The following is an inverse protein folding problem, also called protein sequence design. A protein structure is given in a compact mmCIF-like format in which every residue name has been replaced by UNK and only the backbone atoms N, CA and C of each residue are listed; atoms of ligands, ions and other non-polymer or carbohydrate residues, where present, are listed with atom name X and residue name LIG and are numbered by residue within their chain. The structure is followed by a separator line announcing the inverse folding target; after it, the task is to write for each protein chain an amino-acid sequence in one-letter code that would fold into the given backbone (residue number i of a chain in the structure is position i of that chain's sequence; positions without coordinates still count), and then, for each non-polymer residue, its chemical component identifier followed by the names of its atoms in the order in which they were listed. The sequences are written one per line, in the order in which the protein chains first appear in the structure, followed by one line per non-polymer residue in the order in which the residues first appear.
data_IF_346802669362
#
_entry.id   IF_346802669362
#
_cell.length_a   1.000
_cell.length_b   1.000
_cell.length_c   1.000
_cell.angle_alpha   90.00
_cell.angle_beta   90.00
_cell.angle_gamma   90.00
#
_symmetry.space_group_name_H-M   'P 1'
#
loop_
_entity.id
_entity.type
_entity.pdbx_description
1 polymer ?
#
# COMPACT_ATOMS: atom_id res chain seq x y z
N UNK A 1 8.94 10.98 -19.37
CA UNK A 1 9.98 9.82 -18.13
C UNK A 1 8.80 9.71 -17.12
N UNK A 2 8.19 8.69 -16.33
CA UNK A 2 7.44 8.76 -15.02
C UNK A 2 8.24 8.50 -14.05
N UNK A 3 7.39 9.34 -12.95
CA UNK A 3 8.30 9.41 -11.63
C UNK A 3 7.92 8.94 -10.63
N UNK A 4 8.10 8.17 -9.87
CA UNK A 4 7.07 8.04 -7.98
C UNK A 4 7.25 8.78 -7.29
N UNK A 5 6.00 9.29 -6.45
CA UNK A 5 6.39 10.44 -5.42
C UNK A 5 6.68 9.83 -3.86
N UNK A 6 7.76 9.59 -4.09
CA UNK A 6 7.88 8.70 -2.52
C UNK A 6 7.96 9.88 -1.35
N UNK A 7 7.78 10.36 -0.95
CA UNK A 7 7.88 11.44 0.13
C UNK A 7 8.26 12.56 0.15
N UNK A 8 8.88 12.99 1.24
CA UNK A 8 9.44 14.39 1.16
C UNK A 8 11.15 14.49 2.01
N UNK A 9 11.62 14.72 1.29
CA UNK A 9 13.35 15.07 1.11
C UNK A 9 13.11 16.13 2.76
N UNK A 10 13.91 15.37 3.61
CA UNK A 10 14.73 16.59 5.04
C UNK A 10 15.76 16.64 4.97
N UNK A 11 16.36 17.81 5.94
CA UNK A 11 17.80 17.76 6.45
C UNK A 11 18.04 16.68 7.41
N UNK A 12 18.86 16.21 7.33
CA UNK A 12 19.45 15.16 8.93
C UNK A 12 19.69 16.06 9.96
N UNK A 13 19.80 16.90 9.86
CA UNK A 13 19.71 18.04 11.40
C UNK A 13 18.29 18.50 11.71
N UNK A 14 17.47 18.12 11.27
CA UNK A 14 15.99 18.51 11.42
C UNK A 14 15.92 19.67 10.61
N UNK A 15 16.68 20.44 10.46
CA UNK A 15 16.17 21.91 10.06
C UNK A 15 15.88 22.06 8.74
N UNK A 16 14.74 21.79 8.46
CA UNK A 16 13.60 21.66 7.48
C UNK A 16 13.72 20.70 6.32
N UNK A 17 12.53 21.19 5.64
CA UNK A 17 11.97 20.41 4.06
C UNK A 17 13.21 20.92 3.34
N UNK A 18 13.12 19.75 1.90
CA UNK A 18 14.42 19.61 1.28
C UNK A 18 13.60 19.72 -0.15
N UNK A 19 12.13 19.63 -0.25
CA UNK A 19 10.83 19.37 -0.83
C UNK A 19 10.73 17.72 -1.12
N UNK A 20 10.01 17.76 -2.36
CA UNK A 20 9.60 16.01 -2.41
C UNK A 20 10.84 15.53 -2.73
N UNK A 21 10.40 13.76 -2.43
CA UNK A 21 11.81 12.95 -2.89
C UNK A 21 10.71 11.98 -4.20
N UNK A 22 11.63 12.05 -5.53
CA UNK A 22 10.55 11.43 -6.55
C UNK A 22 11.84 10.29 -6.76
N UNK A 23 11.15 9.17 -7.01
CA UNK A 23 12.36 8.15 -7.64
C UNK A 23 11.84 8.11 -9.47
N UNK A 24 12.62 8.61 -10.41
CA UNK A 24 12.64 7.99 -11.52
C UNK A 24 12.22 6.64 -11.75
N UNK A 25 11.28 6.23 -12.57
CA UNK A 25 10.87 4.80 -12.58
C UNK A 25 11.84 3.99 -13.29
N UNK A 26 12.63 4.29 -14.17
CA UNK A 26 13.55 3.68 -14.80
C UNK A 26 14.90 3.00 -13.65
N UNK A 27 14.71 3.84 -12.42
CA UNK A 27 16.01 3.26 -11.00
C UNK A 27 15.10 1.78 -10.82
N UNK A 28 14.20 1.15 -11.09
CA UNK A 28 13.88 0.20 -10.19
C UNK A 28 14.13 -1.02 -11.53
N UNK A 29 14.63 -0.44 -12.79
CA UNK A 29 14.32 -1.75 -13.27
C UNK A 29 16.07 -2.41 -13.34
N UNK A 30 16.89 -1.58 -12.46
CA UNK A 30 18.49 -2.54 -11.85
C UNK A 30 18.25 -2.77 -10.62
N UNK A 31 16.75 -3.60 -10.09
CA UNK A 31 16.51 -3.93 -9.01
C UNK A 31 16.36 -2.97 -7.82
N UNK A 32 15.51 -3.68 -6.45
CA UNK A 32 15.58 -2.58 -5.56
C UNK A 32 15.42 -3.62 -4.56
N UNK A 33 16.13 -3.37 -2.96
CA UNK A 33 16.05 -4.00 -1.96
C UNK A 33 15.92 -2.98 -0.33
N UNK A 34 14.69 -3.63 0.40
CA UNK A 34 14.61 -2.67 1.19
C UNK A 34 14.54 -3.49 2.62
N UNK A 35 15.35 -3.24 3.29
CA UNK A 35 16.06 -3.75 4.67
C UNK A 35 16.00 -2.91 5.78
N UNK A 36 15.72 -3.15 6.81
CA UNK A 36 15.50 -2.30 7.89
C UNK A 36 14.77 -3.24 9.07
N UNK A 37 14.82 -2.83 10.66
CA UNK A 37 14.59 -3.71 11.74
C UNK A 37 12.65 -3.46 11.73
N UNK A 38 11.80 -4.17 12.42
CA UNK A 38 10.38 -3.83 12.51
C UNK A 38 10.24 -2.42 12.84
N UNK A 39 8.88 -2.37 12.72
CA UNK A 39 9.03 -0.51 13.00
C UNK A 39 9.39 0.33 12.05
N UNK A 40 10.58 0.10 11.13
CA UNK A 40 10.83 1.26 11.10
C UNK A 40 10.87 1.70 9.18
N UNK A 41 9.42 1.26 8.67
CA UNK A 41 8.32 1.59 7.48
C UNK A 41 8.58 1.01 6.48
N UNK A 42 9.14 -0.21 6.31
CA UNK A 42 9.82 -1.02 4.72
C UNK A 42 8.48 -1.12 4.63
N UNK A 43 7.29 -1.71 5.12
CA UNK A 43 6.05 -1.99 4.38
C UNK A 43 5.05 -1.04 4.22
N UNK A 44 5.49 0.18 4.69
CA UNK A 44 4.74 1.39 4.13
C UNK A 44 5.89 1.99 2.97
N UNK A 45 6.96 1.78 3.07
CA UNK A 45 7.41 2.47 1.70
C UNK A 45 7.33 1.55 0.32
N UNK A 46 6.98 -0.04 0.34
CA UNK A 46 6.80 -0.74 -0.25
C UNK A 46 5.22 -0.40 -0.68
N UNK A 47 4.28 0.07 0.09
CA UNK A 47 2.77 0.71 -0.52
C UNK A 47 3.00 1.70 -0.88
N UNK A 48 3.75 2.69 -0.65
CA UNK A 48 3.65 4.11 -1.42
C UNK A 48 4.01 3.13 -2.79
N UNK A 49 5.62 3.07 -2.94
CA UNK A 49 6.23 2.40 -4.33
C UNK A 49 5.33 1.55 -5.16
N UNK A 50 3.98 0.53 -4.51
CA UNK A 50 3.06 0.16 -5.21
C UNK A 50 1.89 0.83 -5.68
N UNK A 51 1.35 1.73 -5.08
CA UNK A 51 0.59 2.74 -5.58
C UNK A 51 0.79 3.69 -6.00
N UNK A 52 2.20 4.70 -6.29
CA UNK A 52 2.38 4.93 -7.34
C UNK A 52 3.06 4.67 -8.61
N UNK A 53 3.74 3.09 -8.88
CA UNK A 53 4.17 2.60 -9.27
C UNK A 53 2.48 2.42 -10.07
N UNK A 54 1.39 2.10 -9.78
CA UNK A 54 -0.08 1.77 -10.19
C UNK A 54 -0.59 3.01 -10.92
N UNK A 55 -0.31 4.39 -10.02
CA UNK A 55 -0.53 5.64 -10.76
C UNK A 55 -0.12 6.19 -11.78
N UNK A 56 1.40 5.25 -11.75
CA UNK A 56 1.80 5.79 -13.29
C UNK A 56 1.59 4.92 -14.84
N UNK A 57 0.94 3.94 -14.38
CA UNK A 57 0.34 3.17 -15.17
C UNK A 57 1.25 1.93 -15.03
N UNK A 58 2.45 1.95 -14.24
CA UNK A 58 3.70 0.69 -14.11
C UNK A 58 2.36 -0.55 -13.73
N UNK A 59 2.46 -1.74 -14.31
CA UNK A 59 1.84 -2.82 -14.30
C UNK A 59 2.92 -3.53 -12.71
N UNK A 60 2.16 -3.81 -11.69
CA UNK A 60 2.98 -4.48 -10.58
C UNK A 60 2.07 -5.73 -10.13
N UNK A 61 3.03 -7.33 -10.25
CA UNK A 61 2.90 -8.00 -9.50
C UNK A 61 3.69 -8.14 -8.29
N UNK A 62 2.82 -8.23 -7.17
CA UNK A 62 3.07 -8.15 -5.60
C UNK A 62 3.06 -9.79 -5.08
N UNK A 63 4.04 -10.90 -4.26
CA UNK A 63 4.01 -11.29 -3.67
C UNK A 63 4.10 -10.76 -2.17
N UNK A 64 2.61 -11.07 -1.60
CA UNK A 64 2.41 -10.58 -0.27
C UNK A 64 2.20 -11.64 0.72
N UNK A 65 3.50 -12.36 1.54
CA UNK A 65 2.68 -13.35 2.40
C UNK A 65 2.39 -12.89 3.43
N UNK A 66 2.21 -11.38 3.79
CA UNK A 66 1.73 -11.18 5.26
C UNK A 66 0.20 -10.75 4.92
N UNK A 67 -0.19 -10.48 3.40
CA UNK A 67 -1.54 -10.21 3.31
C UNK A 67 -1.56 -8.27 3.30
N UNK A 68 -0.55 -7.71 4.06
CA UNK A 68 -0.94 -5.93 4.12
C UNK A 68 -0.86 -4.87 3.19
N UNK A 69 -0.29 -5.90 2.07
CA UNK A 69 -0.48 -4.73 0.87
C UNK A 69 -1.86 -5.01 0.08
N UNK A 70 -2.07 -6.72 -0.19
CA UNK A 70 -3.48 -6.66 -0.51
C UNK A 70 -4.42 -5.56 0.02
N UNK A 71 -4.56 -5.23 1.34
CA UNK A 71 -5.69 -3.90 1.54
C UNK A 71 -5.70 -2.58 0.69
N UNK A 72 -4.82 -2.29 0.06
CA UNK A 72 -4.73 -1.48 -1.14
C UNK A 72 -5.77 -1.92 -1.95
N UNK A 73 -6.12 -3.10 -2.52
CA UNK A 73 -7.53 -3.05 -2.83
C UNK A 73 -8.61 -3.07 -2.43
N UNK A 74 -8.88 -2.73 -1.08
CA UNK A 74 -10.01 -2.58 -0.29
C UNK A 74 -10.19 -0.66 -0.21
N UNK A 75 -9.56 0.40 -0.90
CA UNK A 75 -9.68 1.35 -0.99
C UNK A 75 -10.83 1.87 -2.27
N UNK A 76 -11.88 1.85 -1.76
CA UNK A 76 -13.28 2.00 -2.65
C UNK A 76 -13.71 3.36 -2.48
N UNK A 77 -13.82 3.86 -3.99
CA UNK A 77 -14.52 5.59 -3.78
C UNK A 77 -15.48 5.67 -2.82
N UNK A 78 -16.21 4.89 -2.18
CA UNK A 78 -17.59 5.03 -1.51
C UNK A 78 -17.50 4.54 -0.11
N UNK A 79 -16.62 4.12 0.02
CA UNK A 79 -16.09 3.55 1.29
C UNK A 79 -17.06 3.04 2.51
N UNK A 80 -18.54 2.40 1.48
CA UNK A 80 -19.54 2.04 2.18
C UNK A 80 -19.35 0.39 2.14
N UNK A 81 -20.39 -0.50 3.12
CA UNK A 81 -20.35 -1.35 3.79
C UNK A 81 -20.29 -2.17 2.59
N UNK A 82 -21.36 -2.17 1.63
CA UNK A 82 -22.02 -3.46 0.63
C UNK A 82 -20.34 -3.77 -0.30
N UNK A 83 -19.39 -2.39 -0.62
CA UNK A 83 -18.60 -2.60 -1.15
C UNK A 83 -17.13 -3.65 -0.38
N UNK A 84 -17.53 -3.59 0.91
CA UNK A 84 -16.21 -3.93 2.14
C UNK A 84 -16.89 -5.49 1.78
N UNK A 85 -18.04 -6.03 2.16
CA UNK A 85 -18.83 -6.83 2.42
C UNK A 85 -18.29 -8.24 1.50
N UNK A 86 -17.63 -8.29 0.34
CA UNK A 86 -17.13 -9.34 -0.38
C UNK A 86 -16.16 -9.63 -0.14
N UNK A 87 -15.14 -8.87 0.76
CA UNK A 87 -13.94 -8.72 1.13
C UNK A 87 -13.94 -8.88 2.58
N UNK A 88 -14.71 -9.22 3.50
CA UNK A 88 -15.05 -9.63 5.15
C UNK A 88 -14.67 -10.97 5.12
N UNK A 89 -14.15 -11.83 5.85
CA UNK A 89 -13.60 -12.89 6.41
C UNK A 89 -15.24 -13.33 7.62
N UNK A 90 -15.46 -14.46 7.58
CA UNK A 90 -16.51 -14.34 8.39
C UNK A 90 -16.02 -14.89 9.36
N UNK A 91 -17.50 -14.88 10.52
CA UNK A 91 -17.08 -14.80 12.19
C UNK A 91 -16.53 -16.15 11.97
N UNK A 92 -15.56 -16.26 13.36
CA UNK A 92 -14.83 -17.82 13.91
C UNK A 92 -16.38 -18.76 14.48
N UNK A 93 -16.64 -19.95 13.51
CA UNK A 93 -17.88 -20.53 14.14
C UNK A 93 -18.74 -20.31 13.17
N UNK A 94 -19.02 -19.21 12.30
CA UNK A 94 -20.05 -19.05 11.46
C UNK A 94 -19.93 -20.17 10.35
N UNK A 95 -21.36 -21.31 10.52
CA UNK A 95 -21.12 -22.35 9.63
C UNK A 95 -21.87 -22.30 8.37
N UNK A 96 -22.41 -21.09 7.75
CA UNK A 96 -22.62 -21.12 6.42
C UNK A 96 -21.80 -20.46 5.37
N UNK A 97 -20.65 -19.19 6.37
CA UNK A 97 -19.32 -18.78 6.02
C UNK A 97 -19.80 -17.77 4.58
N UNK A 98 -21.29 -17.52 5.56
CA UNK A 98 -21.78 -16.20 4.69
C UNK A 98 -21.26 -14.51 5.83
N UNK A 99 -20.71 -13.33 5.58
CA UNK A 99 -20.92 -12.40 6.22
C UNK A 99 -22.35 -11.82 6.84
N UNK A 100 -22.39 -12.27 8.19
CA UNK A 100 -24.08 -11.84 8.56
C UNK A 100 -24.33 -10.39 8.46
N UNK A 101 -25.94 -10.32 8.06
CA UNK A 101 -26.40 -8.68 8.10
C UNK A 101 -26.16 -7.78 9.10
N UNK A 102 -25.62 -6.83 8.61
CA UNK A 102 -25.68 -6.04 9.46
C UNK A 102 -26.47 -5.71 11.04
N UNK A 103 -26.52 -5.71 11.79
CA UNK A 103 -27.52 -5.55 13.15
C UNK A 103 -28.24 -4.12 12.74
N UNK A 104 -29.50 -4.35 12.73
CA UNK A 104 -30.11 -2.93 12.61
C UNK A 104 -30.01 -1.62 13.28
#
# INVERSE_FOLDING_TARGET
MTRLQLGTRARLDGRGKLGAYELPTHHLLTHAVVVGMTGSGKTGLVTVLVEEALRAGVPALVFDVKGDLANLALAFPGFDADSMRPWVEPAPNDDDGIADDPLV
#
